data_IF_837572347773
#
_entry.id   IF_837572347773
#
_cell.length_a   1.000
_cell.length_b   1.000
_cell.length_c   1.000
_cell.angle_alpha   90.00
_cell.angle_beta   90.00
_cell.angle_gamma   90.00
#
_symmetry.space_group_name_H-M   'P 1'
#
loop_
_entity.id
_entity.type
_entity.pdbx_description
1 polymer ?
#
# COMPACT_ATOMS: atom_id res chain seq x y z
N UNK A 1 9.87 3.88 1.12
CA UNK A 1 10.24 4.63 2.57
C UNK A 1 9.22 4.80 3.36
N UNK A 2 8.02 5.83 3.06
CA UNK A 2 7.12 5.90 4.38
C UNK A 2 6.40 4.85 5.15
N UNK A 3 5.99 3.55 3.83
CA UNK A 3 4.57 2.62 4.21
C UNK A 3 5.13 1.59 5.85
N UNK A 4 6.85 1.45 5.93
CA UNK A 4 7.30 0.51 7.29
C UNK A 4 7.55 1.59 8.80
N UNK A 5 7.55 2.61 8.37
CA UNK A 5 8.02 4.01 9.29
C UNK A 5 6.23 4.33 10.11
N UNK A 6 5.22 4.06 8.97
CA UNK A 6 3.82 4.14 9.49
C UNK A 6 3.38 3.17 9.87
N UNK A 7 3.88 1.39 9.55
CA UNK A 7 3.49 0.25 10.46
C UNK A 7 4.43 0.36 11.65
N UNK A 8 5.47 0.62 11.89
CA UNK A 8 6.43 0.88 12.85
C UNK A 8 5.32 1.76 13.84
N UNK A 9 4.97 3.27 13.44
CA UNK A 9 4.18 3.66 14.18
C UNK A 9 3.13 3.43 14.68
N UNK A 10 1.89 2.54 14.28
CA UNK A 10 1.07 2.27 14.46
C UNK A 10 1.14 0.64 15.67
N UNK A 11 2.42 0.07 15.28
CA UNK A 11 2.69 -0.81 16.15
C UNK A 11 2.87 -0.22 17.49
N UNK A 12 3.92 1.14 17.37
CA UNK A 12 4.02 1.82 18.95
C UNK A 12 3.22 2.35 19.31
N UNK A 13 1.81 2.40 18.63
CA UNK A 13 0.33 2.71 19.49
C UNK A 13 -0.40 1.82 19.72
N UNK A 14 0.48 0.47 19.41
CA UNK A 14 -0.34 -1.24 19.92
C UNK A 14 -1.84 -1.59 18.71
N UNK A 15 -1.54 -1.05 17.20
CA UNK A 15 -2.43 -0.77 16.57
C UNK A 15 -1.38 -1.54 15.48
N UNK A 16 -1.62 -2.98 15.94
CA UNK A 16 -1.17 -4.39 15.25
C UNK A 16 -1.73 -5.28 14.22
N UNK A 17 -3.32 -5.07 13.63
CA UNK A 17 -4.17 -5.86 13.46
C UNK A 17 -4.59 -5.64 12.18
N UNK A 18 -4.29 -4.55 11.34
CA UNK A 18 -4.64 -4.04 10.19
C UNK A 18 -3.76 -3.45 9.61
N UNK A 19 -3.65 -4.46 8.25
CA UNK A 19 -2.62 -3.60 7.23
C UNK A 19 -2.53 -2.00 6.94
N UNK A 20 -1.16 -1.54 6.81
CA UNK A 20 -1.10 -0.30 5.62
C UNK A 20 -0.77 -0.23 4.67
N UNK A 21 -2.00 0.00 4.04
CA UNK A 21 -1.71 0.28 2.06
C UNK A 21 -0.97 1.99 2.04
N UNK A 22 -0.21 1.53 0.82
CA UNK A 22 0.51 3.00 0.46
C UNK A 22 0.57 2.92 -1.10
N UNK A 23 0.59 4.49 -2.00
CA UNK A 23 1.14 3.93 -3.28
C UNK A 23 2.10 4.60 -3.33
N UNK A 24 3.11 3.28 -4.25
CA UNK A 24 4.41 4.20 -4.82
C UNK A 24 4.11 4.20 -6.09
N UNK A 25 4.56 5.48 -6.67
CA UNK A 25 4.58 6.22 -8.11
C UNK A 25 5.72 6.45 -8.78
N UNK A 26 6.08 6.11 -9.88
CA UNK A 26 7.15 6.61 -10.63
C UNK A 26 6.75 7.52 -11.91
N UNK A 27 6.50 8.50 -11.83
CA UNK A 27 6.20 9.23 -13.05
C UNK A 27 4.89 9.25 -13.04
N UNK A 28 4.30 8.60 -13.90
CA UNK A 28 2.88 8.06 -14.49
C UNK A 28 2.31 6.80 -14.21
N UNK A 29 3.41 5.87 -13.42
CA UNK A 29 3.19 4.59 -12.96
C UNK A 29 2.73 4.45 -12.05
N UNK A 30 1.84 3.95 -11.33
CA UNK A 30 1.69 3.86 -9.61
C UNK A 30 0.99 1.98 -9.83
N UNK A 31 2.19 2.06 -8.32
CA UNK A 31 1.40 0.37 -7.76
C UNK A 31 1.23 0.87 -6.70
N UNK A 32 0.51 -0.43 -5.88
CA UNK A 32 0.18 -0.44 -4.75
C UNK A 32 0.81 -0.94 -3.90
N UNK A 33 1.40 -0.81 -2.85
CA UNK A 33 2.01 -1.77 -1.56
C UNK A 33 1.35 -1.82 0.05
N UNK A 34 1.35 -3.05 0.24
CA UNK A 34 0.54 -2.99 1.43
C UNK A 34 1.65 -3.69 2.28
N UNK A 35 1.52 -3.44 3.72
CA UNK A 35 2.56 -4.05 4.51
C UNK A 35 1.36 -4.15 5.75
N UNK A 36 2.42 -4.98 6.43
CA UNK A 36 1.42 -5.37 8.18
C UNK A 36 2.14 -6.10 8.68
N UNK A 37 1.89 -5.93 10.15
CA UNK A 37 2.79 -6.20 11.46
C UNK A 37 2.47 -7.53 11.79
N UNK A 38 2.93 -8.67 11.59
CA UNK A 38 3.28 -10.54 12.21
C UNK A 38 3.37 -10.12 13.96
N UNK A 39 2.28 -10.36 14.53
CA UNK A 39 2.64 -10.92 16.15
C UNK A 39 2.92 -12.24 16.47
N UNK A 40 2.86 -13.11 15.20
CA UNK A 40 3.85 -14.42 15.27
C UNK A 40 4.82 -14.26 15.08
N UNK A 41 5.32 -13.46 14.02
CA UNK A 41 7.01 -13.64 13.59
C UNK A 41 7.76 -12.69 14.20
N UNK A 42 7.12 -11.74 14.93
CA UNK A 42 7.76 -10.00 15.47
C UNK A 42 8.49 -9.62 14.14
N UNK A 43 7.74 -9.09 13.10
CA UNK A 43 8.11 -8.58 11.97
C UNK A 43 7.13 -7.86 11.39
N UNK A 44 7.68 -6.84 10.08
CA UNK A 44 6.51 -6.12 9.00
C UNK A 44 7.21 -6.78 8.05
N UNK A 45 5.93 -7.44 7.30
CA UNK A 45 5.84 -8.39 5.77
C UNK A 45 5.77 -7.59 5.39
N UNK A 46 6.43 -7.11 3.55
CA UNK A 46 6.03 -6.34 3.18
C UNK A 46 5.37 -6.69 1.65
N UNK A 47 3.74 -6.92 0.94
CA UNK A 47 3.56 -7.46 -0.25
C UNK A 47 3.51 -6.46 -1.42
N UNK A 48 4.09 -6.18 -2.38
CA UNK A 48 3.56 -5.27 -3.23
C UNK A 48 2.05 -6.04 -4.10
N UNK A 49 1.38 -5.65 -4.16
CA UNK A 49 0.24 -5.99 -4.82
C UNK A 49 0.28 -5.57 -6.63
N UNK A 50 1.75 -5.28 -7.27
CA UNK A 50 1.54 -5.23 -8.81
C UNK A 50 1.41 -6.54 -9.35
N UNK A 51 0.24 -6.70 -9.52
CA UNK A 51 0.09 -7.53 -10.65
C UNK A 51 -1.38 -6.45 -11.24
N UNK A 52 -1.41 -5.13 -10.98
CA UNK A 52 -2.34 -3.74 -11.88
C UNK A 52 -1.48 -2.74 -12.10
N UNK A 53 -0.88 -2.97 -12.63
CA UNK A 53 -0.03 -1.16 -13.24
C UNK A 53 -1.19 -0.32 -13.98
N UNK A 54 -1.51 1.14 -13.69
CA UNK A 54 -1.93 1.62 -13.75
C UNK A 54 -1.56 2.89 -14.19
N UNK A 55 -1.55 3.30 -15.95
CA UNK A 55 -1.07 4.70 -16.15
C UNK A 55 -1.80 6.21 -16.12
N UNK A 56 -1.48 6.52 -15.15
CA UNK A 56 -2.61 7.90 -14.51
C UNK A 56 -2.42 9.01 -15.45
N UNK A 57 -1.79 8.78 -16.83
CA UNK A 57 -2.20 9.97 -17.28
C UNK A 57 -3.01 9.46 -18.69
N UNK A 58 -3.85 8.22 -18.74
CA UNK A 58 -4.64 7.74 -19.45
C UNK A 58 -6.04 8.42 -18.28
N UNK A 59 -6.94 8.83 -18.57
CA UNK A 59 -8.09 9.51 -18.15
C UNK A 59 -8.91 8.03 -17.91
N UNK A 60 -8.75 6.92 -18.34
CA UNK A 60 -9.35 5.43 -17.92
C UNK A 60 -8.78 4.95 -16.79
N UNK A 61 -7.38 4.74 -17.05
CA UNK A 61 -6.76 4.20 -15.70
C UNK A 61 -6.42 4.92 -14.35
N UNK A 62 -6.63 6.22 -15.15
CA UNK A 62 -6.74 7.13 -13.54
C UNK A 62 -8.16 6.68 -12.89
N UNK A 63 -9.27 6.78 -13.59
CA UNK A 63 -10.47 6.52 -12.67
C UNK A 63 -10.39 4.87 -12.39
N UNK A 64 -9.95 3.78 -13.54
CA UNK A 64 -10.11 2.64 -12.61
C UNK A 64 -9.00 2.60 -11.46
N UNK A 65 -7.71 3.33 -11.08
CA UNK A 65 -7.33 3.29 -10.25
C UNK A 65 -7.96 3.85 -9.10
N UNK A 66 -8.71 5.18 -8.88
CA UNK A 66 -9.06 5.76 -8.05
C UNK A 66 -10.47 5.03 -7.72
N UNK A 67 -10.99 3.84 -8.78
CA UNK A 67 -12.37 3.33 -8.19
C UNK A 67 -11.59 2.22 -7.76
N UNK A 68 -10.22 1.72 -7.83
CA UNK A 68 -9.57 0.54 -7.11
C UNK A 68 -9.33 0.88 -5.83
N UNK A 69 -8.74 2.36 -5.41
CA UNK A 69 -8.77 2.57 -3.89
C UNK A 69 -9.49 2.63 -3.25
N UNK A 70 -10.92 2.69 -3.87
CA UNK A 70 -12.07 2.91 -3.11
C UNK A 70 -12.53 1.89 -2.29
N UNK A 71 -12.03 0.61 -2.96
CA UNK A 71 -11.93 -0.72 -2.34
C UNK A 71 -10.93 -1.56 -1.49
N UNK A 72 -9.82 -1.07 -0.91
CA UNK A 72 -8.90 -1.26 -0.01
C UNK A 72 -9.76 -1.05 1.11
#
# INVERSE_FOLDING_TARGET
>A
VHLVSEMMHLKSLGITRYPVFGLATNGTEGDLLCCWYSRRLDCIFIMDRSIIHFDISSPIQAYHFMTFLLRL
#
